data_IF_624210634677
#
_entry.id   IF_624210634677
#
_cell.length_a   1.000
_cell.length_b   1.000
_cell.length_c   1.000
_cell.angle_alpha   90.00
_cell.angle_beta   90.00
_cell.angle_gamma   90.00
#
_symmetry.space_group_name_H-M   'P 1'
#
loop_
_entity.id
_entity.type
_entity.pdbx_description
1 polymer ?
#
# COMPACT_ATOMS: atom_id res chain seq x y z
N UNK A 1 -4.13 14.84 11.52
CA UNK A 1 -5.61 14.10 11.29
C UNK A 1 -5.78 13.46 10.38
N UNK A 2 -5.49 14.03 8.86
CA UNK A 2 -5.45 14.01 7.72
C UNK A 2 -4.43 12.75 7.48
N UNK A 3 -3.10 12.72 7.73
CA UNK A 3 -1.69 11.44 7.59
C UNK A 3 -2.79 9.98 8.05
N UNK A 4 -3.25 10.11 9.38
CA UNK A 4 -3.69 9.18 9.64
C UNK A 4 -4.79 8.61 9.01
N UNK A 5 -5.39 9.61 8.20
CA UNK A 5 -6.52 8.89 7.49
C UNK A 5 -5.96 8.34 6.51
N UNK A 6 -4.84 8.79 5.62
CA UNK A 6 -3.89 8.11 4.48
C UNK A 6 -3.44 7.53 4.75
N UNK A 7 -3.05 6.38 5.86
CA UNK A 7 -2.74 5.31 6.22
C UNK A 7 -3.80 4.13 6.65
N UNK A 8 -4.86 4.62 7.20
CA UNK A 8 -6.14 4.06 7.39
C UNK A 8 -6.64 3.13 6.11
N UNK A 9 -6.56 4.72 5.15
CA UNK A 9 -7.23 3.90 3.65
C UNK A 9 -6.44 3.11 3.18
N UNK A 10 -4.85 2.99 2.91
CA UNK A 10 -3.80 2.14 2.74
C UNK A 10 -4.06 0.65 3.36
N UNK A 11 -4.10 0.76 4.49
CA UNK A 11 -4.57 -0.48 5.53
C UNK A 11 -5.33 -1.03 4.74
N UNK A 12 -6.94 -0.51 4.59
CA UNK A 12 -8.11 -0.85 4.30
C UNK A 12 -8.26 -1.28 2.67
N UNK A 13 -7.45 -0.56 1.53
CA UNK A 13 -7.06 -0.83 0.68
C UNK A 13 -6.54 -2.28 0.30
N UNK A 14 -5.27 -2.37 0.88
CA UNK A 14 -4.46 -3.64 1.17
C UNK A 14 -5.02 -4.91 2.04
N UNK A 15 -5.70 -4.72 2.74
CA UNK A 15 -6.84 -5.93 3.55
C UNK A 15 -7.97 -6.31 2.31
N UNK A 16 -8.81 -5.68 2.25
CA UNK A 16 -10.00 -5.23 2.37
C UNK A 16 -10.23 -4.81 0.16
N UNK A 17 -9.44 -4.89 -0.37
CA UNK A 17 -9.37 -4.06 -1.78
C UNK A 17 -11.01 -2.65 -1.71
N UNK A 18 -10.92 -1.97 -0.57
CA UNK A 18 -12.20 -1.78 -0.22
C UNK A 18 -12.00 -0.20 1.00
N UNK A 19 -12.42 1.41 0.68
CA UNK A 19 -12.07 2.10 1.64
C UNK A 19 -13.65 2.42 2.40
N UNK A 20 -13.72 2.29 3.62
CA UNK A 20 -14.92 2.89 4.31
C UNK A 20 -15.54 3.88 4.19
N UNK A 21 -16.66 4.22 4.13
CA UNK A 21 -16.94 5.61 4.44
C UNK A 21 -16.97 6.05 5.21
N UNK A 22 -16.32 5.85 6.63
CA UNK A 22 -16.11 6.73 7.54
C UNK A 22 -13.96 7.14 6.59
N UNK A 23 -13.88 6.66 6.60
CA UNK A 23 -12.50 6.65 6.19
C UNK A 23 -12.29 7.43 5.18
N UNK A 24 -13.60 7.70 3.91
CA UNK A 24 -13.77 8.48 2.87
C UNK A 24 -14.05 9.99 3.71
N UNK A 25 -14.49 10.07 4.44
CA UNK A 25 -15.12 10.76 5.16
C UNK A 25 -14.40 11.71 5.84
N UNK A 26 -12.87 11.18 6.62
CA UNK A 26 -11.89 11.95 7.26
C UNK A 26 -11.09 11.95 5.88
N UNK A 27 -11.24 11.77 4.47
CA UNK A 27 -10.32 12.43 3.57
C UNK A 27 -10.89 13.71 2.81
N UNK A 28 -12.53 13.99 3.62
CA UNK A 28 -13.06 15.65 3.09
C UNK A 28 -11.73 16.81 2.60
N UNK A 29 -10.63 16.74 2.90
CA UNK A 29 -10.03 17.52 2.89
C UNK A 29 -8.79 17.55 1.61
N UNK A 30 -8.89 16.41 0.76
CA UNK A 30 -8.27 15.89 -0.34
C UNK A 30 -9.41 15.96 -1.28
N UNK A 31 -9.06 16.72 -2.19
CA UNK A 31 -9.95 16.56 -3.93
C UNK A 31 -10.44 15.03 -4.63
N UNK A 32 -10.59 14.76 -4.96
CA UNK A 32 -11.30 13.87 -5.77
C UNK A 32 -9.89 13.02 -6.16
N UNK A 33 -9.13 13.64 -7.23
CA UNK A 33 -8.04 13.66 -8.60
C UNK A 33 -6.87 13.25 -6.88
N UNK A 34 -6.41 13.94 -5.96
CA UNK A 34 -5.67 12.99 -4.63
C UNK A 34 -6.37 12.17 -3.90
N UNK A 35 -7.51 11.83 -3.94
CA UNK A 35 -8.33 10.38 -3.80
C UNK A 35 -8.23 9.35 -4.53
N UNK A 36 -8.36 9.40 -6.29
CA UNK A 36 -7.91 8.95 -7.19
C UNK A 36 -6.44 8.40 -7.19
N UNK A 37 -5.53 9.36 -6.76
CA UNK A 37 -4.14 8.90 -6.98
C UNK A 37 -3.62 7.96 -5.55
N UNK A 38 -4.45 8.41 -4.44
CA UNK A 38 -4.12 7.26 -3.11
C UNK A 38 -4.60 5.77 -3.47
N UNK A 39 -5.76 5.51 -4.41
CA UNK A 39 -6.30 4.39 -4.96
C UNK A 39 -5.31 3.34 -5.52
N UNK A 40 -5.44 4.66 -6.50
CA UNK A 40 -4.17 3.89 -7.76
C UNK A 40 -2.61 3.73 -7.59
N UNK A 41 -2.19 4.18 -6.10
CA UNK A 41 -0.97 4.23 -5.47
C UNK A 41 -0.87 3.12 -4.71
N UNK A 42 -1.78 2.71 -3.92
CA UNK A 42 -1.46 1.61 -3.32
C UNK A 42 -1.80 0.60 -4.12
N UNK A 43 -2.76 0.31 -5.24
CA UNK A 43 -3.38 -0.71 -5.97
C UNK A 43 -2.07 -1.32 -6.79
N UNK A 44 -1.22 -0.07 -7.50
CA UNK A 44 -0.08 -0.30 -8.35
C UNK A 44 0.68 -1.23 -7.39
N UNK A 45 0.86 -0.62 -6.20
CA UNK A 45 2.24 -1.21 -5.10
C UNK A 45 1.65 -2.56 -4.83
N UNK A 46 0.29 -2.77 -4.24
CA UNK A 46 0.01 -3.93 -4.07
C UNK A 46 0.33 -5.01 -5.20
N UNK A 47 -0.19 -4.96 -6.94
CA UNK A 47 -0.23 -5.32 -7.74
C UNK A 47 1.81 -6.03 -7.88
N UNK A 48 2.84 -5.05 -7.66
CA UNK A 48 3.84 -5.26 -7.67
C UNK A 48 4.59 -6.66 -7.00
N UNK A 49 4.32 -5.74 -5.99
CA UNK A 49 4.57 -6.67 -4.99
C UNK A 49 4.09 -7.93 -4.78
N UNK A 50 2.91 -8.44 -5.47
CA UNK A 50 1.86 -10.04 -5.41
C UNK A 50 3.41 -10.57 -6.39
N UNK A 51 3.74 -9.39 -7.90
CA UNK A 51 4.13 -10.07 -8.45
C UNK A 51 5.95 -10.83 -8.63
N UNK A 52 6.33 -9.71 -7.77
CA UNK A 52 7.54 -10.02 -7.08
C UNK A 52 8.09 -11.08 -6.37
N UNK A 53 6.75 -11.30 -5.17
CA UNK A 53 6.67 -12.13 -4.50
C UNK A 53 6.14 -13.48 -5.11
N UNK A 54 5.26 -13.52 -6.26
CA UNK A 54 5.33 -15.02 -7.02
C UNK A 54 6.44 -15.30 -7.55
N UNK A 55 7.35 -14.58 -8.80
CA UNK A 55 8.58 -14.77 -9.06
C UNK A 55 9.32 -15.05 -8.25
N UNK A 56 9.81 -15.02 -6.68
CA UNK A 56 10.66 -14.81 -6.08
C UNK A 56 11.99 -14.44 -6.62
N UNK A 57 11.61 -12.83 -7.06
CA UNK A 57 12.25 -12.16 -7.28
C UNK A 57 12.95 -11.48 -6.31
N UNK A 58 14.46 -11.75 -6.08
CA UNK A 58 15.35 -11.31 -4.78
C UNK A 58 15.83 -9.82 -4.89
N UNK A 59 16.13 -8.79 -4.06
CA UNK A 59 16.88 -8.00 -3.69
C UNK A 59 18.30 -7.32 -4.97
N UNK A 60 18.30 -6.90 -5.10
CA UNK A 60 19.95 -5.85 -6.00
C UNK A 60 20.86 -6.53 -4.91
N UNK A 61 21.87 -6.17 -5.72
CA UNK A 61 23.19 -6.66 -4.55
C UNK A 61 23.38 -5.48 -3.73
N UNK A 62 22.90 -4.26 -3.99
CA UNK A 62 23.44 -3.49 -3.28
C UNK A 62 22.58 -3.17 -2.46
N UNK A 63 21.16 -3.84 -2.12
CA UNK A 63 20.10 -3.32 -0.88
C UNK A 63 20.72 -4.63 -0.10
N UNK A 64 20.07 -3.86 1.14
CA UNK A 64 20.23 -4.59 2.13
C UNK A 64 18.90 -5.11 2.68
N UNK A 65 18.63 -6.14 3.24
CA UNK A 65 17.28 -6.14 3.60
C UNK A 65 17.12 -5.84 4.56
N UNK A 66 15.47 -5.19 4.99
CA UNK A 66 14.90 -4.61 5.91
C UNK A 66 14.92 -6.16 6.83
N UNK A 67 15.67 -5.58 8.28
CA UNK A 67 15.21 -6.86 9.24
C UNK A 67 13.62 -6.79 9.82
N UNK A 68 12.83 -6.00 9.65
CA UNK A 68 11.77 -6.14 10.21
C UNK A 68 10.92 -7.02 8.65
N UNK A 69 11.89 -7.04 7.75
CA UNK A 69 10.81 -7.62 6.46
C UNK A 69 11.10 -8.80 6.54
N UNK A 70 11.78 -9.75 7.05
CA UNK A 70 13.03 -10.62 7.16
C UNK A 70 11.89 -12.00 7.07
N UNK A 71 10.49 -11.64 7.67
CA UNK A 71 9.35 -13.09 7.58
C UNK A 71 8.71 -12.83 6.24
N UNK A 72 8.27 -12.01 5.50
CA UNK A 72 7.77 -11.86 4.44
C UNK A 72 8.66 -12.26 3.04
N UNK A 73 9.82 -13.18 3.02
CA UNK A 73 10.12 -13.59 1.86
C UNK A 73 9.62 -15.15 1.50
N UNK A 74 8.92 -15.03 0.16
CA UNK A 74 9.13 -16.24 -0.60
C UNK A 74 9.94 -16.66 -1.17
N UNK A 75 10.18 -18.34 -0.84
CA UNK A 75 11.44 -19.23 -0.42
C UNK A 75 12.41 -18.97 -1.87
#
# INVERSE_FOLDING_TARGET
MSDRALLQATDELTSDAFISDATWAALDNYSEKQRMDLVMTVAQYTQVSMMLNTFGVQLDEDLTLDPDLSGITPA
#
